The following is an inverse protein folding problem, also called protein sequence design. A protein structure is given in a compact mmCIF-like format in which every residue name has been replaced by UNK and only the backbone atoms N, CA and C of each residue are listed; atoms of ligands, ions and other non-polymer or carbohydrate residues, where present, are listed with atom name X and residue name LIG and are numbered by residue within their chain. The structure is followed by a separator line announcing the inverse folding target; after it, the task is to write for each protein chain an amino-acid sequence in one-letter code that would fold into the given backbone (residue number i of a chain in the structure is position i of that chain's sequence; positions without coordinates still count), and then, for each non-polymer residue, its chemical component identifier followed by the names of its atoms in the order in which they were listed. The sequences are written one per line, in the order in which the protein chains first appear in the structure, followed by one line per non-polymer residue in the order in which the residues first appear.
data_IF_358476133511
#
_entry.id   IF_358476133511
#
_cell.length_a   1.000
_cell.length_b   1.000
_cell.length_c   1.000
_cell.angle_alpha   90.00
_cell.angle_beta   90.00
_cell.angle_gamma   90.00
#
_symmetry.space_group_name_H-M   'P 1'
#
loop_
_entity.id
_entity.type
_entity.pdbx_description
1 polymer ?
#
# COMPACT_ATOMS: atom_id res chain seq x y z
N UNK A 7 -2.57 16.39 13.41
CA UNK A 7 -1.64 15.34 13.02
C UNK A 7 -1.10 15.56 11.61
N UNK A 8 0.23 15.57 11.48
CA UNK A 8 0.88 15.77 10.20
C UNK A 8 2.02 14.77 10.06
N UNK A 9 2.50 14.62 8.82
CA UNK A 9 3.62 13.74 8.53
C UNK A 9 4.91 14.42 8.96
N UNK A 10 5.54 13.93 10.02
CA UNK A 10 6.80 14.49 10.46
C UNK A 10 7.89 14.16 9.44
N UNK A 11 8.71 15.15 9.11
CA UNK A 11 9.77 14.99 8.14
C UNK A 11 11.08 14.55 8.81
N UNK A 12 11.88 13.80 8.07
CA UNK A 12 13.18 13.39 8.57
C UNK A 12 14.20 14.51 8.30
N UNK A 13 15.00 14.89 9.29
CA UNK A 13 16.01 15.93 9.06
C UNK A 13 16.94 15.57 7.92
N UNK A 14 17.35 16.59 7.17
CA UNK A 14 18.19 16.37 5.99
C UNK A 14 19.51 15.73 6.36
N UNK A 15 20.10 16.16 7.48
CA UNK A 15 21.40 15.62 7.87
C UNK A 15 21.31 14.14 8.21
N UNK A 16 20.24 13.73 8.89
CA UNK A 16 20.06 12.31 9.18
C UNK A 16 19.78 11.52 7.91
N UNK A 17 19.10 12.13 6.93
CA UNK A 17 18.91 11.47 5.65
C UNK A 17 20.24 11.30 4.93
N UNK A 18 21.11 12.31 4.98
CA UNK A 18 22.41 12.19 4.35
C UNK A 18 23.31 11.24 5.14
N UNK A 19 23.28 11.33 6.46
CA UNK A 19 24.13 10.47 7.29
C UNK A 19 23.77 9.00 7.12
N UNK A 20 22.48 8.68 7.24
CA UNK A 20 22.06 7.29 7.15
C UNK A 20 22.29 6.71 5.75
N UNK A 21 22.25 7.56 4.72
CA UNK A 21 22.52 7.08 3.37
C UNK A 21 23.97 6.66 3.21
N UNK A 22 24.90 7.42 3.79
CA UNK A 22 26.31 7.07 3.70
C UNK A 22 26.64 5.85 4.56
N UNK A 23 26.28 5.90 5.84
CA UNK A 23 26.75 4.91 6.80
C UNK A 23 25.98 3.59 6.73
N UNK A 24 24.80 3.57 6.13
CA UNK A 24 24.02 2.35 6.02
C UNK A 24 23.56 2.10 4.58
N UNK A 25 24.39 2.50 3.61
CA UNK A 25 24.01 2.35 2.20
C UNK A 25 23.75 0.89 1.86
N UNK A 26 24.59 -0.02 2.34
CA UNK A 26 24.46 -1.43 2.01
C UNK A 26 23.29 -2.11 2.72
N UNK A 27 22.64 -1.43 3.66
CA UNK A 27 21.53 -1.99 4.41
C UNK A 27 20.18 -1.43 3.99
N UNK A 28 20.15 -0.34 3.24
CA UNK A 28 18.91 0.32 2.87
C UNK A 28 18.80 0.37 1.35
N UNK A 29 17.56 0.49 0.88
CA UNK A 29 17.31 0.66 -0.55
C UNK A 29 17.78 2.04 -1.00
N UNK A 30 18.29 2.15 -2.23
CA UNK A 30 18.77 3.44 -2.72
C UNK A 30 17.63 4.42 -2.96
N UNK A 31 17.93 5.70 -2.77
CA UNK A 31 16.96 6.78 -2.87
C UNK A 31 17.41 7.75 -3.97
N UNK A 32 16.49 8.07 -4.88
CA UNK A 32 16.77 9.01 -5.96
C UNK A 32 16.60 10.45 -5.48
N UNK A 33 17.34 11.37 -6.11
CA UNK A 33 17.30 12.77 -5.71
C UNK A 33 15.91 13.35 -5.95
N UNK A 34 15.55 14.35 -5.14
CA UNK A 34 14.24 14.97 -5.24
C UNK A 34 13.99 15.47 -6.67
N UNK A 35 14.87 16.31 -7.18
CA UNK A 35 14.83 16.64 -8.59
C UNK A 35 15.19 15.40 -9.40
N UNK A 36 14.58 15.27 -10.59
CA UNK A 36 14.71 14.12 -11.47
C UNK A 36 14.08 12.86 -10.88
N UNK A 37 13.15 13.02 -9.94
CA UNK A 37 12.44 11.90 -9.33
C UNK A 37 10.98 11.93 -9.77
N UNK A 38 10.47 10.77 -10.19
CA UNK A 38 9.09 10.63 -10.66
C UNK A 38 8.48 9.36 -10.08
N UNK A 39 8.46 9.24 -8.75
CA UNK A 39 7.87 8.07 -8.12
C UNK A 39 6.35 8.13 -8.20
N UNK A 40 5.73 6.96 -8.38
CA UNK A 40 4.30 6.84 -8.61
C UNK A 40 3.67 5.91 -7.57
N UNK A 41 2.37 6.10 -7.36
CA UNK A 41 1.59 5.24 -6.48
C UNK A 41 0.20 5.07 -7.08
N UNK A 42 -0.42 3.94 -6.78
CA UNK A 42 -1.72 3.59 -7.33
C UNK A 42 -2.66 3.18 -6.21
N UNK A 43 -3.85 3.80 -6.19
CA UNK A 43 -4.89 3.47 -5.23
C UNK A 43 -6.09 2.93 -6.00
N UNK A 44 -6.46 1.68 -5.72
CA UNK A 44 -7.64 1.05 -6.30
C UNK A 44 -8.60 0.79 -5.14
N UNK A 45 -9.82 1.31 -5.25
CA UNK A 45 -10.80 1.23 -4.17
C UNK A 45 -12.20 1.05 -4.76
N UNK A 46 -12.87 -0.02 -4.37
CA UNK A 46 -14.25 -0.28 -4.79
C UNK A 46 -15.18 0.04 -3.63
N UNK A 47 -16.11 0.98 -3.86
CA UNK A 47 -17.07 1.37 -2.84
C UNK A 47 -18.50 0.97 -3.17
N UNK A 48 -18.89 0.99 -4.45
CA UNK A 48 -20.23 0.62 -4.88
C UNK A 48 -20.19 -0.77 -5.52
N UNK A 49 -21.15 -1.62 -5.14
CA UNK A 49 -21.20 -2.99 -5.62
C UNK A 49 -22.62 -3.32 -6.07
N UNK A 50 -22.75 -4.45 -6.77
CA UNK A 50 -24.06 -4.92 -7.21
C UNK A 50 -24.65 -6.00 -6.32
N UNK A 51 -23.81 -6.82 -5.68
CA UNK A 51 -24.29 -7.88 -4.81
C UNK A 51 -23.63 -7.87 -3.44
N UNK A 52 -22.85 -6.83 -3.13
CA UNK A 52 -22.11 -6.70 -1.89
C UNK A 52 -22.52 -5.42 -1.18
N UNK A 53 -22.38 -5.37 0.15
CA UNK A 53 -22.77 -4.16 0.87
C UNK A 53 -21.93 -2.99 0.45
N UNK A 54 -22.47 -1.77 0.53
CA UNK A 54 -21.71 -0.59 0.11
C UNK A 54 -20.58 -0.29 1.07
N UNK A 55 -19.41 0.04 0.50
CA UNK A 55 -18.24 0.43 1.28
C UNK A 55 -18.04 1.93 1.33
N UNK A 56 -19.12 2.70 1.25
CA UNK A 56 -19.01 4.14 1.39
C UNK A 56 -18.48 4.49 2.77
N UNK A 57 -17.58 5.47 2.81
CA UNK A 57 -16.74 5.71 3.96
C UNK A 57 -15.28 5.46 3.67
N UNK A 58 -14.98 4.60 2.70
CA UNK A 58 -13.62 4.45 2.21
C UNK A 58 -13.15 5.67 1.42
N UNK A 59 -14.04 6.61 1.11
CA UNK A 59 -13.61 7.86 0.48
C UNK A 59 -12.59 8.57 1.34
N UNK A 60 -12.74 8.48 2.66
CA UNK A 60 -11.77 9.08 3.57
C UNK A 60 -10.48 8.28 3.60
N UNK A 61 -10.55 6.97 3.38
CA UNK A 61 -9.33 6.19 3.26
C UNK A 61 -8.58 6.51 1.98
N UNK A 62 -9.31 6.81 0.89
CA UNK A 62 -8.65 7.22 -0.34
C UNK A 62 -7.95 8.56 -0.14
N UNK A 63 -8.67 9.55 0.38
CA UNK A 63 -8.07 10.88 0.59
C UNK A 63 -6.95 10.82 1.62
N UNK A 64 -7.09 9.97 2.64
CA UNK A 64 -6.04 9.83 3.63
C UNK A 64 -4.78 9.22 3.04
N UNK A 65 -4.91 8.07 2.39
CA UNK A 65 -3.74 7.45 1.77
C UNK A 65 -3.14 8.34 0.70
N UNK A 66 -3.98 9.05 -0.07
CA UNK A 66 -3.48 9.91 -1.14
C UNK A 66 -2.70 11.09 -0.57
N UNK A 67 -3.19 11.69 0.51
CA UNK A 67 -2.46 12.79 1.14
C UNK A 67 -1.15 12.28 1.75
N UNK A 68 -1.16 11.07 2.30
CA UNK A 68 0.04 10.53 2.92
C UNK A 68 1.09 10.20 1.88
N UNK A 69 0.68 9.58 0.78
CA UNK A 69 1.64 9.22 -0.26
C UNK A 69 2.19 10.47 -0.94
N UNK A 70 1.36 11.49 -1.09
CA UNK A 70 1.86 12.77 -1.62
C UNK A 70 2.85 13.40 -0.66
N UNK A 71 2.61 13.27 0.64
CA UNK A 71 3.60 13.72 1.62
C UNK A 71 4.89 12.94 1.52
N UNK A 72 4.82 11.69 1.03
CA UNK A 72 6.00 10.89 0.75
C UNK A 72 6.53 11.10 -0.66
N UNK A 73 6.10 12.19 -1.33
CA UNK A 73 6.57 12.59 -2.65
C UNK A 73 6.13 11.61 -3.75
N UNK A 74 5.01 10.92 -3.54
CA UNK A 74 4.44 10.03 -4.56
C UNK A 74 3.34 10.74 -5.33
N UNK A 75 3.30 10.50 -6.64
CA UNK A 75 2.18 10.93 -7.47
C UNK A 75 1.16 9.79 -7.50
N UNK A 76 -0.05 10.06 -7.01
CA UNK A 76 -1.04 9.02 -6.77
C UNK A 76 -2.05 9.03 -7.90
N UNK A 77 -2.24 7.86 -8.52
CA UNK A 77 -3.35 7.63 -9.43
C UNK A 77 -4.46 6.93 -8.67
N UNK A 78 -5.69 7.36 -8.87
CA UNK A 78 -6.84 6.80 -8.16
C UNK A 78 -7.72 6.12 -9.19
N UNK A 79 -7.96 4.83 -8.99
CA UNK A 79 -8.92 4.07 -9.79
C UNK A 79 -10.00 3.56 -8.85
N UNK A 80 -11.26 3.79 -9.21
CA UNK A 80 -12.36 3.54 -8.30
C UNK A 80 -13.48 2.78 -8.99
N UNK A 81 -14.07 1.82 -8.26
CA UNK A 81 -15.24 1.07 -8.68
C UNK A 81 -15.01 0.41 -10.04
N UNK A 82 -14.01 -0.47 -10.07
CA UNK A 82 -13.65 -1.22 -11.25
C UNK A 82 -14.02 -2.69 -11.10
N UNK A 83 -14.07 -3.38 -12.23
CA UNK A 83 -14.29 -4.81 -12.25
C UNK A 83 -12.96 -5.54 -12.10
N UNK A 84 -13.05 -6.86 -11.92
CA UNK A 84 -11.83 -7.66 -11.76
C UNK A 84 -10.93 -7.53 -12.98
N UNK A 85 -11.51 -7.54 -14.18
CA UNK A 85 -10.69 -7.38 -15.38
C UNK A 85 -10.14 -5.97 -15.49
N UNK A 86 -10.95 -4.97 -15.15
CA UNK A 86 -10.47 -3.58 -15.20
C UNK A 86 -9.37 -3.34 -14.17
N UNK A 87 -9.43 -4.00 -13.01
CA UNK A 87 -8.36 -3.87 -12.04
C UNK A 87 -7.09 -4.53 -12.56
N UNK A 88 -7.22 -5.64 -13.28
CA UNK A 88 -6.05 -6.27 -13.92
C UNK A 88 -5.41 -5.32 -14.92
N UNK A 89 -6.23 -4.71 -15.78
CA UNK A 89 -5.71 -3.83 -16.82
C UNK A 89 -5.08 -2.57 -16.23
N UNK A 90 -5.62 -2.08 -15.12
CA UNK A 90 -5.07 -0.87 -14.51
C UNK A 90 -3.71 -1.14 -13.89
N UNK A 91 -3.53 -2.33 -13.31
CA UNK A 91 -2.26 -2.66 -12.67
C UNK A 91 -1.14 -2.79 -13.69
N UNK A 92 -1.40 -3.48 -14.81
CA UNK A 92 -0.35 -3.64 -15.81
C UNK A 92 -0.04 -2.32 -16.52
N UNK A 93 -1.06 -1.48 -16.73
CA UNK A 93 -0.79 -0.15 -17.24
C UNK A 93 0.09 0.63 -16.27
N UNK A 94 -0.08 0.41 -14.97
CA UNK A 94 0.74 1.10 -14.00
C UNK A 94 2.16 0.54 -13.99
N UNK A 95 2.30 -0.76 -14.26
CA UNK A 95 3.62 -1.38 -14.21
C UNK A 95 4.46 -1.02 -15.42
N UNK A 96 3.86 -0.49 -16.48
CA UNK A 96 4.57 -0.15 -17.70
C UNK A 96 4.78 1.35 -17.87
N UNK A 97 4.39 2.16 -16.90
CA UNK A 97 4.56 3.61 -17.04
C UNK A 97 6.04 3.97 -16.97
N UNK A 98 6.51 4.89 -17.81
CA UNK A 98 7.95 5.16 -17.89
C UNK A 98 8.51 5.88 -16.68
N UNK A 99 7.66 6.48 -15.84
CA UNK A 99 8.17 7.23 -14.69
C UNK A 99 8.76 6.31 -13.63
N UNK A 100 8.46 5.01 -13.67
CA UNK A 100 9.09 4.07 -12.75
C UNK A 100 10.59 3.98 -12.98
N UNK A 101 11.04 4.23 -14.22
CA UNK A 101 12.47 4.20 -14.50
C UNK A 101 13.21 5.28 -13.72
N UNK A 102 12.56 6.44 -13.54
CA UNK A 102 13.10 7.53 -12.74
C UNK A 102 12.62 7.48 -11.30
N UNK A 103 12.12 6.34 -10.84
CA UNK A 103 11.59 6.18 -9.50
C UNK A 103 12.48 5.23 -8.70
N UNK A 104 12.31 5.28 -7.37
CA UNK A 104 13.00 4.37 -6.47
C UNK A 104 12.09 3.30 -5.87
N UNK A 105 10.79 3.54 -5.83
CA UNK A 105 9.86 2.60 -5.21
C UNK A 105 8.46 2.86 -5.75
N UNK A 106 7.50 2.10 -5.25
CA UNK A 106 6.10 2.29 -5.62
C UNK A 106 5.21 1.74 -4.52
N UNK A 107 3.97 2.23 -4.48
CA UNK A 107 2.97 1.79 -3.52
C UNK A 107 1.72 1.34 -4.26
N UNK A 108 1.13 0.24 -3.80
CA UNK A 108 -0.10 -0.30 -4.38
C UNK A 108 -1.10 -0.50 -3.26
N UNK A 109 -2.11 0.38 -3.20
CA UNK A 109 -3.13 0.34 -2.17
C UNK A 109 -4.41 -0.15 -2.81
N UNK A 110 -4.83 -1.36 -2.46
CA UNK A 110 -6.04 -1.96 -3.00
C UNK A 110 -7.00 -2.23 -1.84
N UNK A 111 -8.19 -1.63 -1.91
CA UNK A 111 -9.18 -1.73 -0.86
C UNK A 111 -10.54 -2.05 -1.45
N UNK A 112 -11.17 -3.13 -0.98
CA UNK A 112 -12.51 -3.52 -1.39
C UNK A 112 -12.95 -4.70 -0.53
N UNK A 113 -14.09 -5.29 -0.87
CA UNK A 113 -14.45 -6.57 -0.30
C UNK A 113 -13.48 -7.63 -0.82
N UNK A 114 -13.46 -8.79 -0.15
CA UNK A 114 -12.51 -9.79 -0.59
C UNK A 114 -12.83 -11.18 -0.10
N UNK A 115 -12.11 -12.14 -0.68
CA UNK A 115 -12.09 -13.53 -0.25
C UNK A 115 -10.63 -13.92 -0.01
N UNK A 116 -10.43 -15.20 0.33
CA UNK A 116 -9.07 -15.65 0.66
C UNK A 116 -8.14 -15.56 -0.54
N UNK A 117 -8.62 -15.95 -1.72
CA UNK A 117 -7.75 -16.02 -2.89
C UNK A 117 -7.53 -14.66 -3.54
N UNK A 118 -8.46 -13.73 -3.38
CA UNK A 118 -8.29 -12.44 -4.03
C UNK A 118 -9.25 -11.40 -3.50
N UNK A 119 -9.27 -10.26 -4.21
CA UNK A 119 -10.08 -9.10 -3.86
C UNK A 119 -11.23 -8.99 -4.85
N UNK A 120 -12.42 -8.69 -4.33
CA UNK A 120 -13.64 -8.71 -5.14
C UNK A 120 -13.77 -7.44 -5.97
N UNK A 121 -14.58 -7.53 -7.03
CA UNK A 121 -14.87 -6.42 -7.91
C UNK A 121 -16.31 -5.96 -7.79
N UNK A 122 -16.65 -4.97 -8.64
CA UNK A 122 -17.96 -4.36 -8.58
C UNK A 122 -19.09 -5.32 -8.96
N UNK A 123 -18.78 -6.43 -9.65
CA UNK A 123 -19.80 -7.35 -10.13
C UNK A 123 -19.56 -8.74 -9.56
N UNK A 124 -19.04 -8.81 -8.33
CA UNK A 124 -18.79 -10.08 -7.69
C UNK A 124 -20.08 -10.69 -7.17
N UNK A 125 -20.29 -11.97 -7.47
CA UNK A 125 -21.39 -12.74 -6.91
C UNK A 125 -20.88 -14.08 -6.44
N UNK A 126 -21.46 -14.60 -5.36
CA UNK A 126 -21.06 -15.89 -4.84
C UNK A 126 -21.32 -17.02 -5.83
N UNK A 127 -22.21 -16.81 -6.80
CA UNK A 127 -22.45 -17.76 -7.88
C UNK A 127 -21.64 -17.47 -9.13
N UNK A 128 -21.40 -16.18 -9.45
CA UNK A 128 -20.57 -15.77 -10.58
C UNK A 128 -19.47 -14.86 -10.04
N UNK A 129 -18.37 -15.44 -9.54
CA UNK A 129 -17.35 -14.62 -8.89
C UNK A 129 -16.59 -13.73 -9.87
N UNK A 130 -16.32 -12.50 -9.43
CA UNK A 130 -15.54 -11.52 -10.18
C UNK A 130 -14.43 -11.06 -9.24
N UNK A 131 -13.30 -11.77 -9.26
CA UNK A 131 -12.26 -11.61 -8.25
C UNK A 131 -10.91 -11.47 -8.93
N UNK A 132 -10.12 -10.49 -8.48
CA UNK A 132 -8.73 -10.36 -8.89
C UNK A 132 -7.85 -11.09 -7.88
N UNK A 133 -7.18 -12.14 -8.34
CA UNK A 133 -6.35 -12.95 -7.44
C UNK A 133 -5.11 -12.16 -6.99
N UNK A 134 -4.74 -12.35 -5.72
CA UNK A 134 -3.55 -11.69 -5.19
C UNK A 134 -2.32 -12.04 -6.02
N UNK A 135 -2.21 -13.30 -6.47
CA UNK A 135 -1.04 -13.72 -7.22
C UNK A 135 -0.88 -12.92 -8.50
N UNK A 136 -2.00 -12.48 -9.10
CA UNK A 136 -1.92 -11.67 -10.31
C UNK A 136 -1.13 -10.39 -10.07
N UNK A 137 -1.27 -9.80 -8.88
CA UNK A 137 -0.57 -8.55 -8.58
C UNK A 137 0.93 -8.78 -8.61
N UNK A 138 1.40 -9.85 -7.98
CA UNK A 138 2.83 -10.15 -7.97
C UNK A 138 3.31 -10.59 -9.34
N UNK A 139 2.46 -11.26 -10.12
CA UNK A 139 2.85 -11.66 -11.47
C UNK A 139 3.07 -10.44 -12.36
N UNK A 140 2.28 -9.38 -12.17
CA UNK A 140 2.41 -8.19 -13.00
C UNK A 140 3.68 -7.43 -12.68
N UNK A 141 4.05 -7.36 -11.40
CA UNK A 141 5.15 -6.53 -10.94
C UNK A 141 6.40 -7.34 -10.58
N UNK A 142 6.44 -8.63 -10.91
CA UNK A 142 7.65 -9.38 -10.65
C UNK A 142 8.79 -8.91 -11.56
N UNK A 143 10.00 -9.35 -11.24
CA UNK A 143 11.17 -8.90 -11.98
C UNK A 143 11.12 -9.29 -13.44
N UNK A 144 10.36 -10.35 -13.79
CA UNK A 144 10.28 -10.78 -15.17
C UNK A 144 9.38 -9.85 -15.99
N UNK A 145 8.17 -9.58 -15.51
CA UNK A 145 7.20 -8.81 -16.27
C UNK A 145 7.27 -7.31 -16.01
N UNK A 146 7.91 -6.88 -14.92
CA UNK A 146 8.10 -5.46 -14.63
C UNK A 146 9.58 -5.22 -14.37
N UNK A 147 10.25 -4.54 -15.30
CA UNK A 147 11.69 -4.34 -15.23
C UNK A 147 12.08 -2.96 -14.70
N UNK A 148 11.25 -1.94 -14.92
CA UNK A 148 11.55 -0.62 -14.38
C UNK A 148 11.46 -0.56 -12.86
N UNK A 149 10.84 -1.56 -12.22
CA UNK A 149 10.75 -1.61 -10.76
C UNK A 149 11.53 -2.79 -10.18
N UNK A 150 12.40 -3.39 -10.97
CA UNK A 150 13.23 -4.48 -10.45
C UNK A 150 14.25 -3.93 -9.46
N UNK A 151 14.47 -4.70 -8.38
CA UNK A 151 15.40 -4.33 -7.31
C UNK A 151 14.96 -3.03 -6.61
N UNK A 152 13.66 -2.74 -6.66
CA UNK A 152 13.10 -1.56 -6.03
C UNK A 152 11.93 -1.97 -5.15
N UNK A 153 11.72 -1.29 -4.02
CA UNK A 153 10.64 -1.68 -3.11
C UNK A 153 9.27 -1.56 -3.77
N UNK A 154 8.48 -2.62 -3.66
CA UNK A 154 7.13 -2.68 -4.20
C UNK A 154 6.19 -2.96 -3.04
N UNK A 155 5.80 -1.90 -2.34
CA UNK A 155 4.94 -2.03 -1.16
C UNK A 155 3.50 -2.20 -1.60
N UNK A 156 2.86 -3.26 -1.13
CA UNK A 156 1.46 -3.54 -1.44
C UNK A 156 0.68 -3.51 -0.13
N UNK A 157 -0.38 -2.71 -0.10
CA UNK A 157 -1.24 -2.59 1.08
C UNK A 157 -2.65 -2.98 0.65
N UNK A 158 -3.15 -4.08 1.22
CA UNK A 158 -4.41 -4.67 0.78
C UNK A 158 -5.38 -4.66 1.94
N UNK A 159 -6.65 -4.36 1.64
CA UNK A 159 -7.73 -4.45 2.61
C UNK A 159 -8.89 -5.20 1.95
N UNK A 160 -9.31 -6.31 2.57
CA UNK A 160 -10.38 -7.15 2.03
C UNK A 160 -11.32 -7.55 3.16
N UNK A 161 -12.35 -8.33 2.81
CA UNK A 161 -13.32 -8.80 3.80
C UNK A 161 -12.99 -10.23 4.26
N UNK A 199 11.22 -14.87 -10.74
CA UNK A 199 11.08 -14.88 -9.30
C UNK A 199 10.68 -13.49 -8.82
N UNK A 200 9.76 -13.43 -7.85
CA UNK A 200 9.31 -12.18 -7.27
C UNK A 200 10.24 -11.78 -6.14
N UNK A 201 10.71 -10.53 -6.19
CA UNK A 201 11.64 -10.03 -5.19
C UNK A 201 11.26 -8.59 -4.83
N UNK A 202 11.75 -8.16 -3.66
CA UNK A 202 11.56 -6.79 -3.18
C UNK A 202 10.08 -6.46 -2.99
N UNK A 203 9.35 -7.41 -2.43
CA UNK A 203 7.92 -7.26 -2.17
C UNK A 203 7.66 -7.22 -0.67
N UNK A 204 6.55 -6.56 -0.31
CA UNK A 204 6.03 -6.58 1.05
C UNK A 204 4.55 -6.26 0.98
N UNK A 205 3.76 -6.96 1.77
CA UNK A 205 2.30 -6.85 1.73
C UNK A 205 1.76 -6.73 3.14
N UNK A 206 1.07 -5.62 3.41
CA UNK A 206 0.34 -5.41 4.64
C UNK A 206 -1.14 -5.65 4.36
N UNK A 207 -1.71 -6.69 4.97
CA UNK A 207 -3.04 -7.16 4.65
C UNK A 207 -3.94 -7.09 5.87
N UNK A 208 -5.16 -6.59 5.68
CA UNK A 208 -6.19 -6.55 6.71
C UNK A 208 -7.45 -7.18 6.13
N UNK A 209 -7.91 -8.27 6.73
CA UNK A 209 -9.09 -8.98 6.27
C UNK A 209 -10.27 -8.81 7.21
N UNK A 210 -10.28 -7.70 7.95
CA UNK A 210 -11.35 -7.46 8.91
C UNK A 210 -12.70 -7.42 8.20
N UNK A 211 -13.71 -8.13 8.71
CA UNK A 211 -15.01 -8.14 8.04
C UNK A 211 -15.64 -6.75 7.99
N UNK A 212 -16.52 -6.58 7.00
CA UNK A 212 -17.07 -5.26 6.70
C UNK A 212 -17.82 -4.66 7.88
N UNK A 213 -18.43 -5.50 8.73
CA UNK A 213 -19.26 -4.99 9.82
C UNK A 213 -18.43 -4.25 10.86
N UNK A 214 -17.20 -4.72 11.13
CA UNK A 214 -16.40 -4.22 12.24
C UNK A 214 -15.07 -3.65 11.76
N UNK A 215 -15.00 -3.22 10.49
CA UNK A 215 -13.77 -2.69 9.93
C UNK A 215 -13.71 -1.17 9.88
N UNK A 216 -14.81 -0.49 10.18
CA UNK A 216 -14.88 0.97 10.07
C UNK A 216 -14.80 1.63 11.43
N UNK A 217 -14.31 2.86 11.45
CA UNK A 217 -14.33 3.65 12.67
C UNK A 217 -15.77 3.90 13.12
N UNK A 218 -15.92 4.26 14.40
CA UNK A 218 -17.25 4.60 14.92
C UNK A 218 -17.89 5.74 14.14
N UNK A 219 -17.07 6.66 13.62
CA UNK A 219 -17.59 7.74 12.80
C UNK A 219 -18.03 7.28 11.41
N UNK A 220 -17.61 6.08 10.99
CA UNK A 220 -17.71 5.59 9.62
C UNK A 220 -16.92 6.47 8.65
N UNK A 221 -16.13 7.41 9.17
CA UNK A 221 -15.25 8.26 8.36
C UNK A 221 -13.88 7.58 8.24
N UNK A 222 -13.86 6.52 7.46
CA UNK A 222 -12.64 5.75 7.26
C UNK A 222 -12.63 4.47 8.06
N UNK A 223 -11.71 3.59 7.70
CA UNK A 223 -11.59 2.29 8.33
C UNK A 223 -10.55 2.33 9.45
N UNK A 224 -10.62 1.33 10.33
CA UNK A 224 -9.70 1.27 11.46
C UNK A 224 -8.27 1.00 10.96
N UNK A 225 -8.13 0.10 9.99
CA UNK A 225 -6.82 -0.31 9.51
C UNK A 225 -6.09 0.85 8.84
N UNK A 226 -6.77 1.56 7.94
CA UNK A 226 -6.11 2.66 7.22
C UNK A 226 -5.78 3.79 8.18
N UNK A 227 -6.73 4.16 9.06
CA UNK A 227 -6.48 5.24 10.01
C UNK A 227 -5.29 4.94 10.91
N UNK A 228 -5.19 3.71 11.43
CA UNK A 228 -4.02 3.34 12.22
C UNK A 228 -2.77 3.32 11.37
N UNK A 229 -2.89 2.98 10.08
CA UNK A 229 -1.72 2.96 9.22
C UNK A 229 -1.21 4.38 8.96
N UNK A 230 -2.11 5.31 8.69
CA UNK A 230 -1.71 6.70 8.44
C UNK A 230 -1.10 7.31 9.69
N UNK A 231 -1.69 7.02 10.86
CA UNK A 231 -1.18 7.58 12.11
C UNK A 231 0.25 7.14 12.37
N UNK A 232 0.54 5.86 12.14
CA UNK A 232 1.88 5.36 12.37
C UNK A 232 2.85 5.86 11.32
N UNK A 233 2.41 6.04 10.08
CA UNK A 233 3.29 6.65 9.08
C UNK A 233 3.59 8.10 9.41
N UNK A 234 2.61 8.83 9.96
CA UNK A 234 2.86 10.23 10.27
C UNK A 234 3.77 10.39 11.48
N UNK A 235 3.75 9.44 12.41
CA UNK A 235 4.52 9.55 13.63
C UNK A 235 5.87 8.84 13.57
N UNK A 236 6.06 7.89 12.65
CA UNK A 236 7.25 7.06 12.67
C UNK A 236 7.98 6.94 11.34
N UNK A 237 7.52 7.60 10.28
CA UNK A 237 8.21 7.50 8.99
C UNK A 237 9.61 8.10 9.05
N UNK A 238 9.81 9.13 9.87
CA UNK A 238 11.07 9.87 9.88
C UNK A 238 12.18 9.16 10.65
N UNK A 239 11.84 8.15 11.45
CA UNK A 239 12.87 7.48 12.25
C UNK A 239 12.76 5.96 12.19
N UNK A 240 11.96 5.40 11.28
CA UNK A 240 11.79 3.95 11.20
C UNK A 240 11.70 3.54 9.73
N UNK A 241 12.19 2.34 9.44
CA UNK A 241 12.04 1.85 8.08
C UNK A 241 10.62 1.30 7.89
N UNK A 242 10.29 1.00 6.63
CA UNK A 242 8.91 0.67 6.28
C UNK A 242 8.40 -0.54 7.06
N UNK A 243 9.17 -1.63 7.05
CA UNK A 243 8.75 -2.82 7.77
C UNK A 243 8.62 -2.56 9.27
N UNK A 244 9.45 -1.68 9.81
CA UNK A 244 9.34 -1.29 11.21
C UNK A 244 8.06 -0.51 11.46
N UNK A 245 7.67 0.35 10.51
CA UNK A 245 6.42 1.08 10.62
C UNK A 245 5.24 0.12 10.60
N UNK A 246 5.28 -0.88 9.73
CA UNK A 246 4.22 -1.88 9.69
C UNK A 246 4.12 -2.64 11.01
N UNK A 247 5.25 -2.84 11.71
CA UNK A 247 5.19 -3.48 13.02
C UNK A 247 4.51 -2.57 14.04
N UNK A 248 4.76 -1.26 13.95
CA UNK A 248 4.10 -0.33 14.87
C UNK A 248 2.59 -0.37 14.69
N UNK A 249 2.11 -0.52 13.45
CA UNK A 249 0.69 -0.64 13.21
C UNK A 249 0.16 -1.92 13.86
N UNK A 250 0.93 -3.01 13.77
CA UNK A 250 0.49 -4.27 14.35
C UNK A 250 0.46 -4.19 15.88
N UNK A 251 1.43 -3.52 16.49
CA UNK A 251 1.46 -3.39 17.94
C UNK A 251 0.24 -2.65 18.46
N UNK A 252 -0.35 -1.77 17.67
CA UNK A 252 -1.56 -1.08 18.13
C UNK A 252 -2.75 -2.02 18.17
N UNK A 253 -2.75 -3.06 17.34
CA UNK A 253 -3.79 -4.09 17.34
C UNK A 253 -3.49 -5.21 18.34
N UNK A 254 -2.61 -4.95 19.32
CA UNK A 254 -2.25 -5.95 20.32
C UNK A 254 -3.06 -5.82 21.60
N UNK A 255 -4.27 -5.30 21.50
CA UNK A 255 -5.18 -5.29 22.63
C UNK A 255 -6.04 -6.55 22.62
N UNK A 256 -6.56 -6.97 23.77
CA UNK A 256 -7.39 -8.19 23.80
C UNK A 256 -8.61 -8.13 22.90
N UNK A 257 -9.02 -6.92 22.49
CA UNK A 257 -10.18 -6.75 21.63
C UNK A 257 -9.82 -6.65 20.15
N UNK A 258 -8.66 -6.09 19.82
CA UNK A 258 -8.29 -5.86 18.43
C UNK A 258 -7.34 -6.91 17.87
N UNK A 259 -6.95 -7.90 18.67
CA UNK A 259 -5.97 -8.88 18.19
C UNK A 259 -6.50 -9.68 17.00
N UNK A 260 -7.81 -9.91 16.93
CA UNK A 260 -8.37 -10.66 15.81
C UNK A 260 -8.22 -9.88 14.50
N UNK A 261 -8.41 -8.56 14.54
CA UNK A 261 -8.31 -7.72 13.35
C UNK A 261 -6.88 -7.33 13.02
N UNK A 262 -5.90 -8.00 13.61
CA UNK A 262 -4.52 -7.57 13.46
C UNK A 262 -4.07 -7.73 12.01
N UNK A 263 -3.45 -6.72 11.41
CA UNK A 263 -2.94 -6.87 10.05
C UNK A 263 -1.72 -7.78 10.02
N UNK A 264 -1.49 -8.39 8.86
CA UNK A 264 -0.44 -9.39 8.69
C UNK A 264 0.48 -8.99 7.55
N UNK A 265 1.78 -9.23 7.75
CA UNK A 265 2.79 -9.00 6.72
C UNK A 265 3.00 -10.30 5.95
N UNK A 266 2.77 -10.28 4.64
CA UNK A 266 2.80 -11.48 3.84
C UNK A 266 3.64 -11.27 2.59
N UNK A 267 4.12 -12.40 2.05
CA UNK A 267 4.96 -12.44 0.84
C UNK A 267 6.06 -11.39 0.90
N UNK A 268 6.86 -11.45 1.96
CA UNK A 268 7.96 -10.52 2.16
C UNK A 268 9.16 -10.99 1.33
N UNK A 269 9.45 -10.28 0.25
CA UNK A 269 10.56 -10.61 -0.63
C UNK A 269 11.65 -9.54 -0.61
N UNK A 270 11.62 -8.63 0.35
CA UNK A 270 12.56 -7.52 0.37
C UNK A 270 13.93 -7.97 0.83
N UNK A 271 14.96 -7.42 0.19
CA UNK A 271 16.35 -7.78 0.46
C UNK A 271 17.07 -6.79 1.35
N UNK A 272 16.50 -5.61 1.58
CA UNK A 272 17.10 -4.62 2.47
C UNK A 272 15.98 -3.81 3.11
N UNK A 273 16.37 -2.89 3.98
CA UNK A 273 15.42 -2.03 4.65
C UNK A 273 15.04 -0.85 3.75
N UNK A 274 13.81 -0.38 3.91
CA UNK A 274 13.29 0.74 3.13
C UNK A 274 12.98 1.88 4.09
N UNK A 275 13.88 2.85 4.16
CA UNK A 275 13.60 4.12 4.82
C UNK A 275 13.03 5.08 3.78
N UNK A 276 11.82 5.57 4.02
CA UNK A 276 11.18 6.51 3.09
C UNK A 276 11.76 7.91 3.16
N UNK A 277 12.54 8.22 4.19
CA UNK A 277 13.15 9.53 4.40
C UNK A 277 12.17 10.66 4.05
N UNK A 278 11.04 10.77 4.76
CA UNK A 278 10.06 11.80 4.43
C UNK A 278 10.65 13.20 4.49
N UNK A 279 10.38 13.99 3.45
CA UNK A 279 10.87 15.34 3.35
C UNK A 279 12.13 15.49 2.52
N UNK A 280 12.69 14.39 2.02
CA UNK A 280 13.93 14.46 1.27
C UNK A 280 13.78 13.75 -0.08
#
# INVERSE_FOLDING_TARGET
SGRPSTDALKLCPHEEFLRLCKERAEEIYPIKERNNRTRLALIICNTEFDHLPPRNGADFDITGMKELLEGLDYSVDVEENLTARDMESALRAFATRPEHKSSDSTFLVLMSHGILEGICGTVHDEKKPDVLLYDTIFQIFNNRNCLSLKDKPKVIIVQAARGANRGELWVRDSPASLEVASSQSSENLEEDAVYKTHVEKDFIAFCSSTPHNVSWRDSTMGSIFITQLITCFQKYSWCCHLEEVFRKVQQSFETPRAKAQMPTIERLSMTRYFYLFPGN
#
